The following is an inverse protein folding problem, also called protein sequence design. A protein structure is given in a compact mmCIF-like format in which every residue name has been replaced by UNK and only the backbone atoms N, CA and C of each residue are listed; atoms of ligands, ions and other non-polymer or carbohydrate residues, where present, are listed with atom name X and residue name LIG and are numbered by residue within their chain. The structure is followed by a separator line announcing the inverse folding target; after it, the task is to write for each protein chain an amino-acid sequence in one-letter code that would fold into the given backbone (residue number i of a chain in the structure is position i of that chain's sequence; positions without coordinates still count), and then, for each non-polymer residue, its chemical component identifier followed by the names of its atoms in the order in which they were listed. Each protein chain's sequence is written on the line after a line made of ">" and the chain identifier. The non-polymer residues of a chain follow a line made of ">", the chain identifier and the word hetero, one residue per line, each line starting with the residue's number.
data_IF_557603289342
#
_entry.id   IF_557603289342
#
_cell.length_a   1.000
_cell.length_b   1.000
_cell.length_c   1.000
_cell.angle_alpha   90.00
_cell.angle_beta   90.00
_cell.angle_gamma   90.00
#
_symmetry.space_group_name_H-M   'P 1'
#
loop_
_entity.id
_entity.type
_entity.pdbx_description
1 polymer ?
#
# COMPACT_ATOMS: atom_id res chain seq x y z
N UNK A 1 15.13 -0.41 -23.55
CA UNK A 1 13.86 -0.14 -23.72
C UNK A 1 13.16 -0.02 -22.54
N UNK A 2 13.24 1.23 -21.35
CA UNK A 2 12.58 1.31 -20.46
C UNK A 2 10.97 1.61 -20.80
N UNK A 3 10.30 0.87 -20.58
CA UNK A 3 8.88 0.80 -20.40
C UNK A 3 8.54 2.15 -19.72
N UNK A 4 7.64 3.35 -19.98
CA UNK A 4 7.40 4.19 -19.44
C UNK A 4 6.39 3.47 -17.85
N UNK A 5 6.77 3.68 -16.96
CA UNK A 5 5.13 3.21 -15.68
C UNK A 5 4.03 3.77 -15.89
N UNK A 6 3.34 2.93 -17.12
CA UNK A 6 2.07 3.75 -16.85
C UNK A 6 1.29 3.76 -15.62
N UNK A 7 0.82 4.68 -15.32
CA UNK A 7 0.51 5.17 -13.56
C UNK A 7 -0.48 3.63 -13.06
N UNK A 8 -0.27 2.70 -12.99
CA UNK A 8 -1.42 1.87 -12.46
C UNK A 8 -1.90 2.41 -11.09
N UNK A 9 -3.29 2.52 -11.47
CA UNK A 9 -3.69 4.07 -10.88
C UNK A 9 -3.87 2.74 -8.88
N UNK A 10 -2.71 3.54 -8.30
CA UNK A 10 -2.94 3.10 -7.03
C UNK A 10 -3.97 3.38 -5.77
N UNK A 11 -4.14 2.34 -5.46
CA UNK A 11 -5.46 2.05 -4.98
C UNK A 11 -5.31 3.24 -3.21
N UNK A 12 -3.90 2.13 -2.51
CA UNK A 12 -3.42 2.78 -1.56
C UNK A 12 -2.05 3.07 -1.14
N UNK A 13 -1.65 4.04 -1.09
CA UNK A 13 0.22 4.31 -0.19
C UNK A 13 0.19 4.57 1.32
N UNK A 14 0.73 4.18 1.81
CA UNK A 14 1.25 4.61 3.07
C UNK A 14 2.71 4.69 3.62
N UNK A 15 3.89 5.12 4.33
CA UNK A 15 4.93 5.31 5.32
C UNK A 15 4.46 3.92 6.15
N UNK A 16 5.76 3.33 5.80
CA UNK A 16 6.42 2.11 6.38
C UNK A 16 7.74 2.60 7.76
N UNK A 17 6.94 2.74 9.02
CA UNK A 17 8.37 4.02 9.66
C UNK A 17 8.50 2.66 11.13
N UNK A 18 7.60 1.77 11.57
CA UNK A 18 7.51 1.49 12.97
C UNK A 18 6.84 -0.35 12.63
N UNK A 19 7.30 -1.00 14.08
CA UNK A 19 6.82 -2.25 13.70
C UNK A 19 5.37 -2.44 14.20
N UNK A 20 4.82 -1.29 14.49
CA UNK A 20 3.18 -1.13 14.51
C UNK A 20 2.99 -1.04 13.12
N UNK A 21 3.27 -0.16 12.35
CA UNK A 21 2.62 -0.40 11.00
C UNK A 21 2.93 -1.54 9.94
N UNK A 22 3.85 -2.36 10.56
CA UNK A 22 3.29 -3.64 9.87
C UNK A 22 2.51 -4.48 10.39
N UNK A 23 2.02 -4.40 11.53
CA UNK A 23 0.84 -4.98 11.83
C UNK A 23 -0.47 -4.44 11.45
N UNK A 24 -0.08 -2.87 11.01
CA UNK A 24 -1.16 -2.84 10.20
C UNK A 24 -1.25 -2.68 9.22
N UNK A 25 0.18 -2.70 8.20
CA UNK A 25 0.13 -3.24 6.51
C UNK A 25 -0.42 -5.31 6.36
N UNK A 26 -0.27 -5.89 7.50
CA UNK A 26 -1.18 -7.14 7.42
C UNK A 26 -2.12 -7.14 7.69
N UNK A 27 -3.00 -5.99 8.47
CA UNK A 27 -4.67 -6.14 8.59
C UNK A 27 -5.01 -5.31 7.48
N UNK A 28 -4.42 -4.80 6.75
CA UNK A 28 -4.80 -3.68 5.47
C UNK A 28 -4.06 -4.86 4.26
N UNK A 29 -3.66 -5.71 4.34
CA UNK A 29 -3.25 -6.85 2.97
C UNK A 29 -4.29 -8.11 2.97
N UNK A 30 -5.00 -8.10 4.43
CA UNK A 30 -5.85 -9.19 5.00
C UNK A 30 -7.53 -9.05 3.71
N UNK A 31 -7.42 -7.65 4.23
CA UNK A 31 -8.76 -6.90 3.76
C UNK A 31 -8.77 -6.33 2.13
N UNK A 32 -7.46 -6.11 2.14
CA UNK A 32 -7.22 -5.90 0.48
C UNK A 32 -7.70 -7.30 -0.67
N UNK A 33 -6.97 -8.22 0.39
CA UNK A 33 -7.86 -9.65 -0.53
C UNK A 33 -9.06 -10.09 -0.26
N UNK A 34 -9.74 -9.90 0.84
CA UNK A 34 -10.90 -10.43 0.80
C UNK A 34 -11.70 -9.95 0.06
N UNK A 35 -11.69 -7.86 0.48
CA UNK A 35 -12.40 -6.77 -0.80
C UNK A 35 -12.46 -7.51 -2.33
N UNK A 36 -11.24 -8.03 -2.32
CA UNK A 36 -10.87 -8.55 -4.34
C UNK A 36 -11.23 -10.21 -4.51
N UNK A 37 -12.46 -10.66 -3.04
CA UNK A 37 -13.13 -12.41 -3.30
C UNK A 37 -12.30 -13.20 -3.24
N UNK A 38 -10.72 -13.41 -2.81
CA UNK A 38 -9.82 -13.97 -2.14
C UNK A 38 -9.99 -14.75 -1.44
N UNK A 39 -9.82 -16.25 -0.99
CA UNK A 39 -10.43 -16.80 0.19
C UNK A 39 -9.52 -16.85 1.10
N UNK A 40 -10.03 -17.70 2.51
CA UNK A 40 -9.24 -17.50 3.16
C UNK A 40 -7.49 -17.46 3.34
N UNK A 41 -7.47 -18.39 2.71
CA UNK A 41 -5.93 -18.97 3.04
C UNK A 41 -4.98 -17.96 2.08
N UNK A 42 -5.63 -17.29 0.53
CA UNK A 42 -5.11 -16.33 0.16
C UNK A 42 -4.76 -15.25 1.03
N UNK A 43 -6.06 -14.52 1.46
CA UNK A 43 -5.92 -13.66 2.70
C UNK A 43 -4.91 -13.60 3.72
N UNK A 44 -4.63 -15.10 3.97
CA UNK A 44 -3.39 -15.30 5.07
C UNK A 44 -2.17 -15.67 4.49
N UNK A 45 -2.10 -15.64 3.52
CA UNK A 45 -0.38 -15.99 2.75
C UNK A 45 0.04 -14.71 2.86
N UNK A 46 -1.17 -13.32 1.86
CA UNK A 46 -0.88 -12.20 1.70
C UNK A 46 -0.47 -11.72 3.55
N UNK A 47 -1.28 -11.62 4.09
CA UNK A 47 -0.89 -11.11 5.37
C UNK A 47 0.59 -11.26 5.58
N UNK A 48 0.58 -12.82 5.63
CA UNK A 48 1.85 -13.31 5.79
C UNK A 48 3.28 -12.46 5.29
N UNK A 49 3.09 -12.63 4.04
CA UNK A 49 4.06 -11.89 3.37
C UNK A 49 4.55 -10.41 2.95
N UNK A 50 3.53 -10.07 3.17
CA UNK A 50 3.71 -8.46 3.72
C UNK A 50 3.96 -8.37 5.35
N UNK A 51 3.70 -9.05 6.23
CA UNK A 51 4.50 -9.00 7.25
C UNK A 51 6.10 -9.39 6.86
N UNK A 52 6.63 -10.33 6.47
CA UNK A 52 7.65 -10.65 5.95
C UNK A 52 8.55 -9.86 5.53
N UNK A 53 8.43 -9.38 4.45
CA UNK A 53 8.94 -7.93 3.21
C UNK A 53 8.43 -6.71 3.89
N UNK A 54 7.69 -6.07 5.11
CA UNK A 54 7.64 -5.67 5.67
C UNK A 54 8.56 -4.94 7.15
N UNK A 55 8.72 -6.52 7.65
CA UNK A 55 9.79 -6.50 8.69
C UNK A 55 11.37 -6.61 8.24
N UNK A 56 11.31 -7.12 6.86
CA UNK A 56 12.69 -7.15 6.38
C UNK A 56 13.23 -5.55 5.83
N UNK A 57 12.29 -5.18 5.30
CA UNK A 57 13.07 -3.52 4.72
C UNK A 57 12.48 -2.24 6.33
N UNK A 58 11.89 -2.58 6.92
CA UNK A 58 11.81 -2.06 8.17
C UNK A 58 13.23 -0.87 8.38
N UNK A 59 13.21 0.17 8.78
CA UNK A 59 14.44 0.99 8.94
C UNK A 59 15.01 1.55 7.64
N UNK A 60 14.64 1.16 6.33
CA UNK A 60 14.84 2.02 4.69
C UNK A 60 14.59 3.35 4.78
N UNK A 61 15.17 3.97 4.59
CA UNK A 61 14.60 5.57 4.37
C UNK A 61 13.28 5.67 2.93
N UNK A 62 12.76 6.67 3.49
CA UNK A 62 11.52 6.86 2.66
C UNK A 62 10.62 5.55 1.87
N UNK A 63 11.03 4.12 3.10
CA UNK A 63 9.92 3.33 3.26
C UNK A 63 8.59 3.68 2.66
N UNK A 64 8.24 3.25 1.69
CA UNK A 64 6.30 3.32 1.37
C UNK A 64 5.56 1.80 1.09
N UNK A 65 4.52 1.67 1.15
CA UNK A 65 3.94 0.55 0.65
C UNK A 65 2.86 1.03 -0.32
N UNK A 66 2.25 0.49 -1.36
CA UNK A 66 1.39 0.91 -2.21
C UNK A 66 0.78 -0.28 -2.57
N UNK A 67 -0.58 -0.17 -2.58
CA UNK A 67 -1.44 -1.04 -3.40
C UNK A 67 -1.81 -1.31 -4.47
N UNK A 68 -1.81 -2.10 -5.89
CA UNK A 68 -1.93 -1.56 -6.71
C UNK A 68 -2.71 -2.71 -7.66
N UNK A 69 -3.81 -2.54 -8.66
CA UNK A 69 -4.04 -3.55 -9.23
C UNK A 69 -3.41 -2.69 -11.05
N UNK A 70 -2.38 -3.54 -11.27
CA UNK A 70 -1.80 -2.94 -12.49
C UNK A 70 -2.50 -3.57 -13.82
N UNK A 71 -2.41 -2.29 -15.38
CA UNK A 71 -3.26 -3.08 -16.41
C UNK A 71 -2.99 -3.97 -16.84
N UNK A 72 -2.73 -5.30 -17.28
CA UNK A 72 -2.74 -6.32 -17.75
C UNK A 72 -3.55 -7.33 -18.43
N UNK A 73 -2.96 -8.43 -19.26
CA UNK A 73 -3.80 -9.86 -19.53
C UNK A 73 -3.76 -10.48 -18.04
N UNK A 74 -2.86 -10.23 -17.04
CA UNK A 74 -3.15 -10.96 -15.94
C UNK A 74 -3.57 -9.90 -14.55
N UNK A 75 -5.09 -10.37 -14.30
CA UNK A 75 -5.51 -9.86 -13.07
C UNK A 75 -4.86 -10.21 -11.92
N UNK A 76 -3.75 -9.29 -10.87
CA UNK A 76 -2.85 -8.99 -9.75
C UNK A 76 -3.55 -8.26 -9.12
N UNK A 77 -3.34 -8.83 -7.57
CA UNK A 77 -2.82 -7.65 -6.54
C UNK A 77 -1.08 -7.68 -6.56
N UNK A 78 -1.07 -6.43 -7.13
CA UNK A 78 0.29 -5.77 -6.85
C UNK A 78 0.56 -4.98 -5.59
N UNK A 79 0.93 -5.58 -4.38
CA UNK A 79 1.99 -4.58 -3.67
C UNK A 79 3.33 -4.14 -3.51
N UNK A 80 3.61 -2.98 -3.75
CA UNK A 80 4.93 -2.55 -4.28
C UNK A 80 5.47 -1.65 -3.40
N UNK A 81 6.61 -2.42 -2.59
CA UNK A 81 7.59 -1.87 -1.75
C UNK A 81 8.09 -0.50 -2.56
N UNK A 82 8.68 0.44 -1.89
CA UNK A 82 9.62 1.56 -2.27
C UNK A 82 10.66 2.18 -1.41
N UNK A 83 11.94 2.35 -1.46
CA UNK A 83 12.44 2.99 -0.60
C UNK A 83 14.07 3.43 -1.37
N UNK A 84 14.20 4.74 -0.35
CA UNK A 84 15.42 5.33 -1.05
C UNK A 84 16.85 4.13 -1.64
N UNK A 85 17.09 4.24 -2.64
CA UNK A 85 18.65 3.54 -3.26
C UNK A 85 19.78 4.13 -2.39
N UNK A 86 20.56 3.11 -1.82
CA UNK A 86 22.09 3.58 -1.41
C UNK A 86 23.11 3.54 -2.79
N UNK A 87 23.20 4.39 -3.44
CA UNK A 87 24.76 4.88 -4.11
C UNK A 87 25.84 5.51 -3.10
N UNK A 88 25.80 6.09 -2.27
CA UNK A 88 27.14 6.38 -1.36
C UNK A 88 27.81 5.23 -1.10
N UNK A 89 28.56 4.97 -1.76
CA UNK A 89 30.49 4.22 -1.58
C UNK A 89 30.82 5.45 -0.71
N UNK A 90 30.49 4.98 0.56
CA UNK A 90 31.76 5.80 1.57
C UNK A 90 31.16 6.70 2.71
N UNK A 91 30.51 5.41 3.26
CA UNK A 91 30.17 5.74 4.50
C UNK A 91 29.58 4.52 5.42
N UNK A 92 30.39 4.49 6.84
CA UNK A 92 30.22 2.76 7.33
C UNK A 92 28.46 3.16 8.21
N UNK A 93 28.02 4.35 7.87
CA UNK A 93 26.85 4.25 8.87
C UNK A 93 25.57 5.01 7.87
N UNK A 94 25.55 4.89 6.64
CA UNK A 94 24.11 5.08 5.77
C UNK A 94 24.00 3.95 5.67
N UNK A 95 22.07 4.04 6.00
CA UNK A 95 21.64 3.07 6.49
C UNK A 95 20.94 2.08 5.71
N UNK A 96 21.57 1.97 4.91
CA UNK A 96 21.37 0.72 3.43
C UNK A 96 21.83 -0.43 4.00
N UNK A 97 20.35 -0.96 3.84
CA UNK A 97 20.21 -2.52 4.53
C UNK A 97 20.48 -3.55 3.20
N UNK A 98 21.43 -4.48 3.46
CA UNK A 98 21.57 -5.55 2.31
C UNK A 98 20.20 -6.13 1.38
N UNK A 99 20.87 -6.38 0.34
CA UNK A 99 19.69 -7.13 -0.84
C UNK A 99 18.28 -7.81 -0.03
N UNK A 100 17.41 -7.77 -0.26
CA UNK A 100 16.14 -7.86 0.30
C UNK A 100 15.91 -9.76 0.49
N UNK A 101 15.84 -10.51 1.23
CA UNK A 101 15.44 -11.76 1.74
C UNK A 101 14.22 -11.71 0.66
N UNK A 102 14.21 -12.22 -0.33
CA UNK A 102 12.66 -12.56 -1.15
C UNK A 102 11.90 -13.91 -0.44
N UNK A 103 12.85 -15.20 -0.37
CA UNK A 103 12.62 -16.31 0.23
C UNK A 103 11.48 -16.58 0.60
N UNK A 104 11.33 -16.05 1.87
CA UNK A 104 10.01 -16.14 2.67
C UNK A 104 8.57 -15.74 1.84
N UNK A 105 8.60 -14.56 1.21
CA UNK A 105 7.85 -13.98 0.86
C UNK A 105 7.12 -14.78 -0.80
N UNK A 106 8.18 -15.10 -1.45
CA UNK A 106 8.24 -16.46 -2.30
C UNK A 106 7.97 -17.37 -2.52
N UNK A 107 7.57 -17.87 -0.84
CA UNK A 107 6.80 -19.07 -1.04
C UNK A 107 5.26 -19.51 -0.54
N UNK A 108 5.07 -18.07 -0.66
CA UNK A 108 3.58 -17.33 -0.15
C UNK A 108 2.72 -16.80 -1.36
N UNK A 109 3.87 -16.27 -1.96
CA UNK A 109 2.80 -15.34 -3.32
C UNK A 109 3.10 -15.79 -4.53
N UNK A 110 2.12 -15.40 -5.70
CA UNK A 110 3.10 -16.39 -7.10
C UNK A 110 3.90 -15.14 -7.41
N UNK A 111 4.49 -13.83 -7.30
CA UNK A 111 5.12 -13.81 -7.82
C UNK A 111 6.21 -12.48 -6.83
N UNK A 112 7.62 -12.54 -6.35
CA UNK A 112 8.24 -12.06 -5.64
C UNK A 112 9.67 -11.28 -6.49
N UNK A 113 9.25 -9.85 -6.93
CA UNK A 113 10.74 -9.75 -7.52
C UNK A 113 11.44 -8.61 -6.83
N UNK A 114 12.57 -8.14 -6.44
CA UNK A 114 13.58 -6.90 -6.03
C UNK A 114 14.24 -6.33 -7.47
N UNK A 115 13.28 -5.32 -7.80
CA UNK A 115 13.82 -4.39 -9.19
C UNK A 115 15.00 -3.07 -8.37
N UNK A 116 15.65 -3.25 -8.76
CA UNK A 116 17.05 -1.97 -8.31
C UNK A 116 17.58 -1.83 -9.85
N UNK A 117 18.02 -0.02 -9.20
CA UNK A 117 18.09 0.79 -10.25
C UNK A 117 17.74 1.81 -10.17
N UNK A 118 18.79 2.81 -9.61
CA UNK A 118 18.70 3.73 -9.70
C UNK A 118 18.70 4.53 -8.14
N UNK A 119 17.82 5.92 -8.05
CA UNK A 119 18.07 6.16 -6.88
C UNK A 119 16.51 5.59 -5.88
N UNK A 120 16.00 4.46 -6.63
CA UNK A 120 14.64 4.34 -5.39
C UNK A 120 15.36 2.29 -5.77
N UNK A 121 14.70 1.67 -4.49
CA UNK A 121 15.02 0.07 -4.74
C UNK A 121 13.65 -0.05 -4.73
N UNK A 122 13.32 -1.09 -5.13
CA UNK A 122 11.66 -1.53 -4.83
C UNK A 122 11.36 -3.28 -5.19
N UNK A 123 10.45 -3.57 -4.46
CA UNK A 123 10.21 -4.76 -3.86
C UNK A 123 8.89 -5.10 -4.72
N UNK A 124 8.14 -5.64 -5.58
CA UNK A 124 6.74 -5.69 -6.38
C UNK A 124 6.36 -7.66 -5.66
N UNK A 125 5.20 -7.82 -5.18
CA UNK A 125 4.78 -8.74 -4.52
C UNK A 125 3.19 -8.76 -5.06
N UNK A 126 3.19 -9.76 -6.16
CA UNK A 126 2.02 -9.79 -6.69
C UNK A 126 1.50 -11.46 -6.78
N UNK A 127 0.17 -11.27 -6.28
CA UNK A 127 -0.77 -12.43 -6.61
C UNK A 127 -2.11 -12.19 -7.60
N UNK A 128 -2.24 -13.66 -7.81
CA UNK A 128 -3.52 -13.65 -8.88
C UNK A 128 -5.18 -13.42 -8.05
N UNK A 129 -5.68 -12.60 -9.05
CA UNK A 129 -6.98 -12.57 -8.49
C UNK A 129 -7.69 -13.81 -8.73
N UNK A 130 -8.98 -13.92 -7.81
CA UNK A 130 -9.91 -14.99 -8.57
C UNK A 130 -10.63 -14.48 -10.17
N UNK A 131 -10.65 -16.09 -10.98
CA UNK A 131 -10.89 -15.70 -12.03
C UNK A 131 -12.22 -14.60 -12.22
N UNK A 132 -13.35 -14.79 -11.29
CA UNK A 132 -14.36 -14.32 -11.79
C UNK A 132 -14.48 -12.82 -10.65
N UNK A 133 -13.51 -12.16 -10.62
CA UNK A 133 -13.12 -10.74 -10.35
C UNK A 133 -12.99 -9.99 -11.96
N UNK A 134 -13.65 -9.09 -11.18
CA UNK A 134 -14.71 -7.94 -12.54
C UNK A 134 -13.90 -6.69 -12.13
N UNK A 135 -12.75 -6.21 -12.96
CA UNK A 135 -11.91 -5.13 -12.87
C UNK A 135 -13.28 -3.81 -13.31
N UNK A 136 -14.49 -3.28 -12.36
CA UNK A 136 -14.98 -2.25 -12.72
C UNK A 136 -14.84 -1.27 -11.59
N UNK A 137 -15.18 0.23 -11.98
CA UNK A 137 -14.78 1.14 -11.39
C UNK A 137 -15.94 0.94 -9.70
N UNK A 138 -16.93 0.80 -9.42
CA UNK A 138 -17.48 0.32 -8.94
C UNK A 138 -16.48 -1.39 -7.31
N UNK A 139 -15.74 -1.86 -8.06
CA UNK A 139 -15.47 -2.80 -7.48
C UNK A 139 -13.72 -2.26 -7.45
N UNK A 140 -13.08 -1.26 -7.66
CA UNK A 140 -11.99 -1.01 -7.09
C UNK A 140 -12.28 0.10 -5.99
N UNK A 141 -13.68 0.90 -6.00
CA UNK A 141 -13.86 1.92 -5.30
C UNK A 141 -14.30 1.01 -3.78
N UNK A 142 -14.90 -0.08 -3.78
CA UNK A 142 -14.76 -1.16 -2.48
C UNK A 142 -13.46 -1.31 -2.11
N UNK A 143 -12.84 -1.65 -3.31
CA UNK A 143 -11.20 -2.34 -2.32
C UNK A 143 -10.66 -1.22 -1.75
N UNK A 144 -10.62 -0.05 -2.41
CA UNK A 144 -10.65 1.43 -1.46
C UNK A 144 -11.21 1.94 -0.28
N UNK A 145 -11.44 1.42 -0.24
CA UNK A 145 -13.05 1.72 1.14
C UNK A 145 -12.68 0.67 1.93
N UNK A 146 -12.16 -0.76 1.88
CA UNK A 146 -11.67 -2.04 2.49
C UNK A 146 -9.97 -1.47 2.97
N UNK A 147 -9.43 -0.61 2.34
CA UNK A 147 -8.13 -0.75 2.33
C UNK A 147 -8.02 0.70 3.11
N UNK A 148 -8.91 1.63 3.48
CA UNK A 148 -9.19 2.43 4.48
C UNK A 148 -9.41 2.30 5.85
N UNK A 149 -9.98 1.18 6.21
CA UNK A 149 -11.01 0.68 7.24
C UNK A 149 -9.58 0.83 8.10
N UNK A 150 -8.25 0.20 7.65
CA UNK A 150 -7.19 -0.38 8.60
C UNK A 150 -6.09 0.74 7.88
N UNK A 151 -5.83 1.79 7.51
CA UNK A 151 -4.91 2.58 7.21
C UNK A 151 -4.45 3.26 8.41
N UNK A 152 -3.57 3.43 8.62
CA UNK A 152 -3.01 4.80 9.25
C UNK A 152 -3.19 6.04 9.06
N UNK A 153 -4.17 7.08 9.54
CA UNK A 153 -4.64 8.26 8.77
C UNK A 153 -2.74 9.15 8.75
N UNK A 154 -2.90 9.34 7.35
CA UNK A 154 -1.53 9.89 6.76
C UNK A 154 -2.23 11.21 6.39
N UNK A 155 -0.71 12.22 7.11
CA UNK A 155 -1.14 13.51 7.22
C UNK A 155 -1.82 14.17 6.60
N UNK A 156 -1.99 13.63 4.97
CA UNK A 156 -2.93 14.06 3.64
C UNK A 156 -4.44 13.85 4.23
N UNK A 157 -4.21 12.79 4.53
CA UNK A 157 -5.99 12.61 5.16
C UNK A 157 -6.65 13.25 6.66
N UNK A 158 -5.84 13.62 7.56
CA UNK A 158 -5.90 13.96 8.21
C UNK A 158 -6.18 15.94 7.97
N UNK A 159 -5.25 16.30 7.25
CA UNK A 159 -5.56 18.10 6.61
C UNK A 159 -6.88 17.75 5.74
N UNK A 160 -7.43 16.43 5.09
CA UNK A 160 -8.85 16.29 4.77
C UNK A 160 -9.81 16.18 5.89
N UNK A 161 -9.57 15.78 6.77
CA UNK A 161 -10.37 15.57 7.53
C UNK A 161 -10.79 16.80 8.38
N UNK A 162 -9.29 17.58 9.09
CA UNK A 162 -9.88 18.96 9.39
C UNK A 162 -10.64 20.21 8.46
N UNK A 163 -10.48 19.63 6.85
CA UNK A 163 -10.96 20.76 6.41
C UNK A 163 -12.22 20.28 6.25
N UNK A 164 -13.01 19.02 5.89
CA UNK A 164 -14.46 18.27 6.00
C UNK A 164 -14.79 18.95 7.42
N UNK A 165 -14.57 18.88 8.64
CA UNK A 165 -14.83 19.50 9.53
C UNK A 165 -15.20 20.65 9.83
N UNK A 166 -14.36 21.62 9.57
CA UNK A 166 -14.47 23.12 9.09
C UNK A 166 -15.76 23.23 8.60
N UNK A 167 -15.80 22.38 7.69
CA UNK A 167 -17.00 22.83 6.49
C UNK A 167 -18.21 22.83 7.11
N UNK A 168 -18.48 20.96 7.57
CA UNK A 168 -19.58 20.87 8.64
C UNK A 168 -19.58 21.80 9.72
N UNK A 169 -18.75 22.48 10.46
CA UNK A 169 -18.88 24.03 11.45
C UNK A 169 -19.63 25.04 10.99
N UNK A 170 -19.06 24.95 9.97
CA UNK A 170 -19.46 26.81 8.81
C UNK A 170 -20.68 26.85 8.68
N UNK A 171 -21.35 25.05 7.65
CA UNK A 171 -22.69 24.82 7.18
C UNK A 171 -23.68 24.90 8.77
N UNK A 172 -23.53 24.07 9.67
CA UNK A 172 -24.47 23.93 11.25
C UNK A 172 -24.11 25.81 11.60
N UNK A 173 -23.30 26.81 11.63
CA UNK A 173 -22.94 28.05 12.30
C UNK A 173 -24.29 29.30 11.05
N UNK A 174 -24.27 28.26 9.82
CA UNK A 174 -24.86 29.48 8.67
C UNK A 174 -26.72 28.67 9.39
N UNK A 175 -27.14 27.77 9.82
CA UNK A 175 -28.19 26.76 9.72
C UNK A 175 -28.60 27.55 11.17
N UNK A 176 -27.78 27.57 12.36
CA UNK A 176 -28.31 28.19 13.23
C UNK A 176 -29.23 29.66 13.28
N UNK A 177 -28.21 30.10 12.43
CA UNK A 177 -28.51 31.94 11.81
C UNK A 177 -29.26 32.18 10.88
N UNK A 178 -29.97 31.11 10.54
CA UNK A 178 -30.92 31.35 9.53
C UNK A 178 -32.38 30.71 10.46
N UNK A 179 -32.07 29.90 11.15
CA UNK A 179 -33.31 29.37 12.34
C UNK A 179 -33.46 30.89 13.41
N UNK A 180 -32.93 31.92 13.86
CA UNK A 180 -33.18 33.17 14.43
C UNK A 180 -33.21 34.20 14.24
N UNK A 181 -33.82 33.99 12.66
CA UNK A 181 -34.57 34.77 12.18
C UNK A 181 -35.80 34.86 11.83
#
# INVERSE_FOLDING_TARGET
>A
MTVPAARSASLSAFDLATAQDVFVLRRIGQSAAEALGMDRQDQVRIATALSELGRDRLGCTGLTVSFTLPPGPESVLAVVFEWDGGTETGSWDSGTKPAPDLEPAARLLNRVRHESGGARERIVAEHPLPADWSDTPAARLGVRAALRRHAPMTLADDLRAQTRDLIATLEETRAQREELR
#
